data_IF_216746933266
#
_entry.id   IF_216746933266
#
_cell.length_a   1.000
_cell.length_b   1.000
_cell.length_c   1.000
_cell.angle_alpha   90.00
_cell.angle_beta   90.00
_cell.angle_gamma   90.00
#
_symmetry.space_group_name_H-M   'P 1'
#
loop_
_entity.id
_entity.type
_entity.pdbx_description
1 polymer ?
2 polymer ?
3 polymer ?
4 polymer ?
5 non-polymer ?
6 non-polymer ?
7 non-polymer ?
8 non-polymer ?
9 non-polymer ?
10 non-polymer ?
11 water ?
#
loop_
_entity_poly.entity_id
_entity_poly.type
_entity_poly.pdbx_seq_one_letter_code
_entity_poly.pdbx_strand_id
2 'polydeoxyribonucleotide' '(DC)(DG)(DG)(DC)(DA)(DT)(DA)(DC)(DG)' ?
3 'polydeoxyribonucleotide' '(DC)(DG)(DT)(DA)(DT)' ?
4 'polydeoxyribonucleotide' '(DG)(DC)(DC)(DG)' ?
#
# COMPACT_ATOMS: atom_id res chain seq x y z
N UNK A 11 12.75 1.18 -25.06
CA UNK A 11 11.73 2.22 -25.03
C UNK A 11 11.16 2.38 -23.61
N UNK A 12 10.15 1.58 -23.29
CA UNK A 12 9.56 1.55 -21.96
C UNK A 12 9.94 0.23 -21.29
N UNK A 13 10.72 0.22 -20.22
CA UNK A 13 11.12 -1.05 -19.62
C UNK A 13 9.93 -1.81 -19.02
N UNK A 14 10.15 -3.10 -18.79
CA UNK A 14 9.04 -4.00 -18.46
C UNK A 14 8.71 -3.99 -16.98
N UNK A 15 9.67 -3.67 -16.12
CA UNK A 15 9.45 -3.64 -14.67
C UNK A 15 9.19 -2.22 -14.20
N UNK A 16 8.24 -2.06 -13.27
CA UNK A 16 7.90 -0.71 -12.81
C UNK A 16 9.04 -0.05 -12.07
N UNK A 17 9.95 -0.82 -11.48
CA UNK A 17 11.08 -0.26 -10.75
C UNK A 17 12.17 0.26 -11.68
N UNK A 18 12.00 0.09 -12.98
CA UNK A 18 12.93 0.58 -13.99
C UNK A 18 12.53 1.90 -14.58
N UNK A 19 11.44 2.51 -14.10
CA UNK A 19 10.94 3.71 -14.72
C UNK A 19 10.37 4.63 -13.66
N UNK A 20 10.55 5.94 -13.79
CA UNK A 20 9.87 6.86 -12.87
C UNK A 20 8.36 6.81 -13.08
N UNK A 21 7.63 6.75 -11.97
CA UNK A 21 6.17 6.85 -12.00
C UNK A 21 5.75 7.96 -11.05
N UNK A 22 5.32 9.11 -11.55
CA UNK A 22 4.91 10.21 -10.67
C UNK A 22 3.52 9.97 -10.12
N UNK A 23 3.17 10.77 -9.11
CA UNK A 23 1.90 10.61 -8.44
C UNK A 23 0.74 11.02 -9.34
N UNK A 24 0.89 12.12 -10.05
CA UNK A 24 -0.10 12.56 -11.02
C UNK A 24 0.49 12.44 -12.41
N UNK A 25 -0.37 12.16 -13.38
CA UNK A 25 0.13 11.80 -14.69
C UNK A 25 -0.91 12.16 -15.77
N UNK A 26 -0.76 11.57 -16.96
CA UNK A 26 -1.43 12.04 -18.16
C UNK A 26 -2.43 11.05 -18.71
N UNK A 27 -2.71 9.98 -17.97
CA UNK A 27 -3.62 8.93 -18.42
C UNK A 27 -4.48 8.44 -17.28
N UNK A 28 -4.98 9.37 -16.46
CA UNK A 28 -5.66 9.00 -15.23
C UNK A 28 -6.88 8.13 -15.50
N UNK A 29 -7.73 8.55 -16.45
CA UNK A 29 -8.93 7.77 -16.74
C UNK A 29 -8.64 6.35 -17.20
N UNK A 30 -7.64 6.19 -18.08
CA UNK A 30 -7.32 4.86 -18.58
C UNK A 30 -6.78 3.98 -17.46
N UNK A 31 -5.90 4.51 -16.60
CA UNK A 31 -5.36 3.67 -15.55
C UNK A 31 -6.44 3.31 -14.52
N UNK A 32 -7.33 4.25 -14.20
CA UNK A 32 -8.36 3.92 -13.22
C UNK A 32 -9.26 2.79 -13.73
N UNK A 33 -9.58 2.76 -15.03
CA UNK A 33 -10.39 1.69 -15.58
C UNK A 33 -9.69 0.33 -15.49
N UNK A 34 -8.40 0.29 -15.82
CA UNK A 34 -7.69 -0.98 -15.72
C UNK A 34 -7.57 -1.43 -14.26
N UNK A 35 -7.47 -0.48 -13.34
CA UNK A 35 -7.37 -0.85 -11.94
C UNK A 35 -8.71 -1.37 -11.40
N UNK A 36 -9.83 -0.94 -11.98
CA UNK A 36 -11.10 -1.62 -11.68
C UNK A 36 -11.00 -3.11 -12.02
N UNK A 37 -10.51 -3.42 -13.23
CA UNK A 37 -10.47 -4.81 -13.63
C UNK A 37 -9.48 -5.58 -12.78
N UNK A 38 -8.41 -4.93 -12.35
CA UNK A 38 -7.43 -5.56 -11.46
C UNK A 38 -8.05 -5.91 -10.13
N UNK A 39 -8.76 -4.94 -9.53
CA UNK A 39 -9.44 -5.15 -8.27
C UNK A 39 -10.45 -6.29 -8.37
N UNK A 40 -11.24 -6.30 -9.44
CA UNK A 40 -12.24 -7.35 -9.64
C UNK A 40 -11.57 -8.71 -9.79
N UNK A 41 -10.45 -8.76 -10.51
CA UNK A 41 -9.70 -10.01 -10.59
C UNK A 41 -9.33 -10.50 -9.20
N UNK A 42 -8.87 -9.60 -8.35
CA UNK A 42 -8.49 -9.98 -7.00
C UNK A 42 -9.66 -10.54 -6.22
N UNK A 43 -10.83 -9.94 -6.40
CA UNK A 43 -12.02 -10.42 -5.72
C UNK A 43 -12.40 -11.83 -6.14
N UNK A 44 -12.00 -12.25 -7.33
CA UNK A 44 -12.26 -13.59 -7.82
C UNK A 44 -11.08 -14.53 -7.61
N UNK A 45 -10.01 -14.07 -6.98
CA UNK A 45 -8.87 -14.92 -6.71
C UNK A 45 -7.86 -15.06 -7.83
N UNK A 46 -7.98 -14.28 -8.91
CA UNK A 46 -7.03 -14.42 -10.02
C UNK A 46 -5.92 -13.39 -9.81
N UNK A 47 -4.93 -13.78 -9.02
CA UNK A 47 -3.78 -12.92 -8.76
C UNK A 47 -3.00 -12.61 -10.03
N UNK A 48 -2.94 -13.56 -10.96
CA UNK A 48 -2.22 -13.31 -12.20
C UNK A 48 -2.85 -12.20 -13.02
N UNK A 49 -4.16 -12.26 -13.22
CA UNK A 49 -4.85 -11.21 -13.96
C UNK A 49 -4.78 -9.87 -13.22
N UNK A 50 -4.93 -9.90 -11.88
CA UNK A 50 -4.77 -8.68 -11.10
C UNK A 50 -3.42 -8.04 -11.39
N UNK A 51 -2.36 -8.86 -11.40
CA UNK A 51 -1.03 -8.30 -11.62
C UNK A 51 -0.91 -7.68 -13.01
N UNK A 52 -1.41 -8.37 -14.02
CA UNK A 52 -1.26 -7.83 -15.37
C UNK A 52 -2.02 -6.51 -15.50
N UNK A 53 -3.26 -6.45 -15.01
CA UNK A 53 -4.00 -5.19 -15.11
C UNK A 53 -3.32 -4.08 -14.28
N UNK A 54 -2.79 -4.41 -13.10
CA UNK A 54 -2.04 -3.42 -12.33
C UNK A 54 -0.83 -2.91 -13.09
N UNK A 55 -0.07 -3.82 -13.71
CA UNK A 55 1.13 -3.41 -14.42
C UNK A 55 0.77 -2.58 -15.65
N UNK A 56 -0.28 -2.97 -16.39
CA UNK A 56 -0.68 -2.19 -17.54
C UNK A 56 -1.11 -0.79 -17.13
N UNK A 57 -1.89 -0.68 -16.06
CA UNK A 57 -2.25 0.63 -15.53
C UNK A 57 -1.01 1.45 -15.20
N UNK A 58 -0.03 0.82 -14.55
CA UNK A 58 1.17 1.56 -14.13
C UNK A 58 1.97 2.02 -15.33
N UNK A 59 2.00 1.23 -16.40
CA UNK A 59 2.69 1.65 -17.63
C UNK A 59 2.13 2.99 -18.11
N UNK A 60 0.81 3.11 -18.12
CA UNK A 60 0.20 4.35 -18.56
C UNK A 60 0.56 5.51 -17.63
N UNK A 61 0.62 5.25 -16.33
CA UNK A 61 1.03 6.29 -15.39
C UNK A 61 2.43 6.84 -15.71
N UNK A 62 3.28 6.01 -16.29
CA UNK A 62 4.68 6.37 -16.56
C UNK A 62 4.89 7.04 -17.90
N UNK A 63 3.85 7.14 -18.73
CA UNK A 63 3.99 7.75 -20.04
C UNK A 63 4.09 9.27 -19.92
N UNK A 64 4.76 9.93 -20.86
CA UNK A 64 4.97 11.38 -20.73
C UNK A 64 3.83 12.23 -21.27
N UNK A 65 2.79 11.63 -21.85
CA UNK A 65 1.69 12.38 -22.45
C UNK A 65 0.47 11.46 -22.56
N UNK A 66 -0.69 12.02 -22.87
CA UNK A 66 -1.89 11.18 -22.95
C UNK A 66 -1.84 10.23 -24.14
N UNK A 67 -2.29 9.00 -23.91
CA UNK A 67 -2.62 8.11 -25.02
C UNK A 67 -3.89 8.61 -25.69
N UNK A 68 -3.82 8.91 -27.00
CA UNK A 68 -5.00 9.30 -27.76
C UNK A 68 -5.37 8.33 -28.87
N UNK A 69 -4.50 7.41 -29.24
CA UNK A 69 -4.82 6.50 -30.33
C UNK A 69 -4.29 5.12 -29.98
N UNK A 70 -5.01 4.11 -30.44
CA UNK A 70 -4.68 2.73 -30.11
C UNK A 70 -3.26 2.38 -30.53
N UNK A 71 -2.78 2.95 -31.63
CA UNK A 71 -1.45 2.61 -32.12
C UNK A 71 -0.37 2.96 -31.10
N UNK A 72 -0.62 3.97 -30.26
CA UNK A 72 0.36 4.34 -29.25
C UNK A 72 0.59 3.24 -28.23
N UNK A 73 -0.24 2.19 -28.21
CA UNK A 73 -0.01 1.08 -27.30
C UNK A 73 0.97 0.05 -27.83
N UNK A 74 1.21 0.04 -29.14
CA UNK A 74 2.05 -0.99 -29.73
C UNK A 74 3.43 -0.92 -29.12
N UNK A 75 3.96 -2.07 -28.72
CA UNK A 75 5.25 -2.10 -28.07
C UNK A 75 5.26 -1.77 -26.59
N UNK A 76 4.14 -1.34 -26.01
CA UNK A 76 4.14 -1.11 -24.57
C UNK A 76 4.07 -2.43 -23.82
N UNK A 77 4.91 -2.68 -22.83
CA UNK A 77 4.81 -3.94 -22.11
C UNK A 77 3.50 -4.04 -21.36
N UNK A 78 2.96 -5.26 -21.30
CA UNK A 78 1.81 -5.64 -20.51
C UNK A 78 0.50 -5.21 -21.17
N UNK A 79 0.54 -4.72 -22.41
CA UNK A 79 -0.67 -4.47 -23.18
C UNK A 79 -0.81 -5.56 -24.24
N UNK A 80 -1.77 -6.45 -24.03
CA UNK A 80 -2.15 -7.43 -25.03
C UNK A 80 -3.59 -7.22 -25.45
N UNK A 81 -4.22 -8.29 -25.94
CA UNK A 81 -5.56 -8.17 -26.50
C UNK A 81 -6.54 -7.51 -25.52
N UNK A 82 -6.50 -7.90 -24.26
CA UNK A 82 -7.55 -7.51 -23.32
C UNK A 82 -7.36 -6.06 -22.89
N UNK A 83 -6.21 -5.72 -22.31
CA UNK A 83 -6.01 -4.33 -21.87
C UNK A 83 -6.09 -3.36 -23.03
N UNK A 84 -5.67 -3.78 -24.23
CA UNK A 84 -5.76 -2.90 -25.39
C UNK A 84 -7.22 -2.62 -25.75
N UNK A 85 -8.06 -3.66 -25.71
CA UNK A 85 -9.47 -3.49 -26.02
C UNK A 85 -10.15 -2.56 -25.02
N UNK A 86 -9.78 -2.67 -23.73
CA UNK A 86 -10.29 -1.74 -22.73
C UNK A 86 -9.94 -0.30 -23.13
N UNK A 87 -8.68 -0.05 -23.47
CA UNK A 87 -8.27 1.31 -23.83
C UNK A 87 -8.98 1.75 -25.11
N UNK A 88 -9.04 0.87 -26.11
CA UNK A 88 -9.68 1.20 -27.37
C UNK A 88 -11.10 1.69 -27.15
N UNK A 89 -11.87 0.98 -26.31
CA UNK A 89 -13.26 1.36 -26.07
C UNK A 89 -13.33 2.70 -25.34
N UNK A 90 -12.44 2.92 -24.38
CA UNK A 90 -12.43 4.20 -23.69
C UNK A 90 -12.08 5.33 -24.64
N UNK A 91 -11.17 5.08 -25.58
CA UNK A 91 -10.78 6.12 -26.54
C UNK A 91 -11.93 6.42 -27.50
N UNK A 92 -12.68 5.40 -27.90
CA UNK A 92 -13.73 5.57 -28.90
C UNK A 92 -15.03 6.06 -28.28
N UNK A 93 -15.41 5.56 -27.10
CA UNK A 93 -16.73 5.80 -26.55
C UNK A 93 -16.72 6.49 -25.19
N UNK A 94 -15.56 6.73 -24.60
CA UNK A 94 -15.48 7.30 -23.26
C UNK A 94 -15.79 6.34 -22.14
N UNK A 95 -16.14 5.10 -22.46
CA UNK A 95 -16.57 4.11 -21.48
C UNK A 95 -16.23 2.72 -22.01
N UNK A 96 -15.93 1.80 -21.11
CA UNK A 96 -15.64 0.42 -21.45
C UNK A 96 -16.73 -0.45 -20.83
N UNK A 97 -17.47 -1.18 -21.68
CA UNK A 97 -18.65 -1.88 -21.21
C UNK A 97 -18.29 -2.87 -20.11
N UNK A 98 -17.16 -3.56 -20.24
CA UNK A 98 -16.76 -4.53 -19.23
C UNK A 98 -16.53 -3.85 -17.89
N UNK A 99 -15.83 -2.72 -17.91
CA UNK A 99 -15.57 -1.97 -16.69
C UNK A 99 -16.86 -1.51 -16.04
N UNK A 100 -17.80 -1.01 -16.84
CA UNK A 100 -19.05 -0.54 -16.27
C UNK A 100 -19.88 -1.69 -15.72
N UNK A 101 -19.87 -2.84 -16.40
CA UNK A 101 -20.54 -4.02 -15.87
C UNK A 101 -19.96 -4.39 -14.49
N UNK A 102 -18.64 -4.36 -14.35
CA UNK A 102 -18.04 -4.63 -13.05
C UNK A 102 -18.51 -3.60 -12.03
N UNK A 103 -18.42 -2.32 -12.37
CA UNK A 103 -18.75 -1.25 -11.41
C UNK A 103 -20.12 -1.45 -10.78
N UNK A 104 -21.11 -1.83 -11.57
CA UNK A 104 -22.46 -1.90 -11.07
C UNK A 104 -22.86 -3.31 -10.64
N UNK A 105 -21.95 -4.28 -10.67
CA UNK A 105 -22.33 -5.62 -10.25
C UNK A 105 -22.42 -5.69 -8.74
N UNK A 106 -23.40 -6.44 -8.26
CA UNK A 106 -23.59 -6.63 -6.83
C UNK A 106 -22.37 -7.28 -6.21
N UNK A 107 -21.76 -8.22 -6.92
CA UNK A 107 -20.57 -8.92 -6.42
C UNK A 107 -19.44 -7.92 -6.16
N UNK A 108 -19.12 -7.09 -7.15
CA UNK A 108 -18.01 -6.16 -7.00
C UNK A 108 -18.27 -5.17 -5.88
N UNK A 109 -19.46 -4.58 -5.85
CA UNK A 109 -19.77 -3.57 -4.84
C UNK A 109 -19.71 -4.15 -3.44
N UNK A 110 -20.17 -5.39 -3.26
CA UNK A 110 -20.19 -5.98 -1.93
C UNK A 110 -18.81 -6.44 -1.50
N UNK A 111 -18.04 -7.04 -2.41
CA UNK A 111 -16.68 -7.43 -2.07
C UNK A 111 -15.82 -6.21 -1.75
N UNK A 112 -16.02 -5.12 -2.50
CA UNK A 112 -15.30 -3.89 -2.20
C UNK A 112 -15.65 -3.37 -0.82
N UNK A 113 -16.95 -3.32 -0.52
CA UNK A 113 -17.40 -2.85 0.79
C UNK A 113 -16.85 -3.73 1.90
N UNK A 114 -16.93 -5.06 1.75
CA UNK A 114 -16.48 -5.94 2.82
C UNK A 114 -14.95 -5.92 2.96
N UNK A 115 -14.22 -6.00 1.85
CA UNK A 115 -12.77 -6.07 1.97
C UNK A 115 -12.16 -4.77 2.49
N UNK A 116 -12.87 -3.65 2.36
CA UNK A 116 -12.34 -2.39 2.88
C UNK A 116 -12.47 -2.30 4.40
N UNK A 117 -13.17 -3.24 5.03
CA UNK A 117 -13.21 -3.31 6.49
C UNK A 117 -11.85 -3.80 6.99
N UNK A 118 -11.28 -3.08 7.95
CA UNK A 118 -10.08 -3.56 8.65
C UNK A 118 -10.40 -4.86 9.38
N UNK A 119 -9.71 -5.93 9.03
CA UNK A 119 -9.96 -7.25 9.60
C UNK A 119 -10.63 -8.21 8.65
N UNK A 120 -11.01 -7.77 7.45
CA UNK A 120 -11.74 -8.57 6.50
C UNK A 120 -10.92 -8.61 5.22
N UNK A 121 -10.56 -9.82 4.77
CA UNK A 121 -9.88 -10.01 3.52
C UNK A 121 -10.79 -10.62 2.47
N UNK A 122 -10.21 -10.87 1.31
CA UNK A 122 -10.99 -11.40 0.20
C UNK A 122 -11.68 -12.69 0.61
N UNK A 123 -10.96 -13.58 1.30
CA UNK A 123 -11.54 -14.87 1.66
C UNK A 123 -12.73 -14.70 2.60
N UNK A 124 -12.62 -13.83 3.60
CA UNK A 124 -13.75 -13.62 4.50
C UNK A 124 -14.91 -12.96 3.76
N UNK A 125 -14.62 -11.88 3.02
CA UNK A 125 -15.65 -11.23 2.22
C UNK A 125 -16.37 -12.22 1.31
N UNK A 126 -15.61 -13.07 0.62
CA UNK A 126 -16.24 -14.02 -0.30
C UNK A 126 -17.16 -14.98 0.45
N UNK A 127 -16.73 -15.48 1.61
CA UNK A 127 -17.59 -16.38 2.39
C UNK A 127 -18.89 -15.68 2.78
N UNK A 128 -18.77 -14.48 3.37
CA UNK A 128 -19.96 -13.71 3.71
C UNK A 128 -20.86 -13.50 2.48
N UNK A 129 -20.27 -13.15 1.33
CA UNK A 129 -21.08 -12.95 0.14
C UNK A 129 -21.86 -14.21 -0.22
N UNK A 130 -21.21 -15.37 -0.13
CA UNK A 130 -21.90 -16.62 -0.45
C UNK A 130 -23.00 -16.93 0.55
N UNK A 131 -22.86 -16.46 1.80
CA UNK A 131 -23.88 -16.66 2.81
C UNK A 131 -25.09 -15.73 2.63
N UNK A 132 -25.01 -14.81 1.68
CA UNK A 132 -26.11 -13.89 1.42
C UNK A 132 -25.93 -12.52 2.04
N UNK A 133 -24.84 -12.29 2.77
CA UNK A 133 -24.66 -11.00 3.42
C UNK A 133 -24.27 -9.96 2.38
N UNK A 134 -24.75 -8.73 2.59
CA UNK A 134 -24.53 -7.69 1.58
C UNK A 134 -24.13 -6.33 2.14
N UNK A 135 -24.52 -5.97 3.37
CA UNK A 135 -24.35 -4.63 3.89
C UNK A 135 -23.63 -4.68 5.23
N UNK A 136 -23.15 -3.53 5.68
CA UNK A 136 -22.47 -3.48 6.97
C UNK A 136 -23.41 -3.84 8.10
N UNK A 137 -24.67 -3.40 8.01
CA UNK A 137 -25.63 -3.73 9.06
C UNK A 137 -25.93 -5.22 9.09
N UNK A 138 -25.89 -5.89 7.94
CA UNK A 138 -25.95 -7.35 7.94
C UNK A 138 -24.89 -7.94 8.87
N UNK A 139 -23.70 -7.34 8.87
CA UNK A 139 -22.62 -7.85 9.70
C UNK A 139 -22.82 -7.47 11.16
N UNK A 140 -23.35 -6.28 11.41
CA UNK A 140 -23.57 -5.84 12.79
C UNK A 140 -24.60 -6.71 13.50
N UNK A 141 -25.57 -7.27 12.76
CA UNK A 141 -26.65 -8.04 13.39
C UNK A 141 -26.15 -9.31 14.06
N UNK A 142 -25.08 -9.92 13.53
CA UNK A 142 -24.56 -11.18 14.03
C UNK A 142 -23.11 -11.01 14.47
N UNK A 143 -22.87 -10.17 15.48
CA UNK A 143 -21.48 -9.85 15.85
C UNK A 143 -20.75 -11.00 16.54
N UNK A 144 -21.45 -12.09 16.87
CA UNK A 144 -20.79 -13.23 17.50
C UNK A 144 -19.82 -13.91 16.55
N UNK A 145 -19.98 -13.73 15.24
CA UNK A 145 -19.13 -14.34 14.24
C UNK A 145 -17.96 -13.45 13.84
N UNK A 146 -17.75 -12.32 14.51
CA UNK A 146 -16.70 -11.38 14.17
C UNK A 146 -15.51 -11.53 15.09
N UNK A 147 -14.33 -11.25 14.55
CA UNK A 147 -13.16 -11.15 15.39
C UNK A 147 -13.14 -9.78 16.07
N UNK A 148 -12.33 -9.68 17.12
CA UNK A 148 -12.15 -8.38 17.76
C UNK A 148 -11.63 -7.36 16.75
N UNK A 149 -10.73 -7.79 15.87
CA UNK A 149 -10.19 -6.90 14.86
C UNK A 149 -11.28 -6.39 13.95
N UNK A 150 -12.22 -7.26 13.57
CA UNK A 150 -13.31 -6.90 12.67
C UNK A 150 -14.35 -6.05 13.37
N UNK A 151 -14.60 -6.33 14.65
CA UNK A 151 -15.46 -5.47 15.44
C UNK A 151 -14.91 -4.06 15.49
N UNK A 152 -13.59 -3.92 15.64
CA UNK A 152 -12.98 -2.60 15.61
C UNK A 152 -13.12 -1.97 14.22
N UNK A 153 -12.79 -2.73 13.18
CA UNK A 153 -12.91 -2.21 11.84
C UNK A 153 -14.32 -1.77 11.52
N UNK A 154 -15.30 -2.54 11.99
CA UNK A 154 -16.69 -2.21 11.70
C UNK A 154 -17.13 -0.99 12.52
N UNK A 155 -16.82 -0.98 13.83
CA UNK A 155 -17.19 0.17 14.66
C UNK A 155 -16.63 1.47 14.09
N UNK A 156 -15.37 1.44 13.66
CA UNK A 156 -14.69 2.65 13.20
C UNK A 156 -14.76 2.83 11.70
N UNK A 157 -15.59 2.05 11.01
CA UNK A 157 -15.52 2.00 9.55
C UNK A 157 -15.73 3.37 8.93
N UNK A 158 -16.67 4.16 9.45
CA UNK A 158 -16.98 5.44 8.84
C UNK A 158 -15.80 6.41 8.92
N UNK A 159 -15.17 6.54 10.10
CA UNK A 159 -13.98 7.38 10.21
C UNK A 159 -12.85 6.85 9.32
N UNK A 160 -12.67 5.53 9.30
CA UNK A 160 -11.58 4.96 8.54
C UNK A 160 -11.79 5.13 7.03
N UNK A 161 -13.02 5.40 6.60
CA UNK A 161 -13.27 5.64 5.19
C UNK A 161 -13.08 7.11 4.81
N UNK A 162 -12.79 7.96 5.77
CA UNK A 162 -12.53 9.38 5.58
C UNK A 162 -11.04 9.59 5.30
N UNK A 163 -10.67 10.31 4.25
CA UNK A 163 -9.25 10.47 3.94
C UNK A 163 -8.51 11.18 5.05
N UNK A 164 -7.32 10.66 5.35
CA UNK A 164 -6.36 11.31 6.23
C UNK A 164 -5.68 12.43 5.46
N UNK A 165 -5.58 13.60 6.06
CA UNK A 165 -4.94 14.75 5.44
C UNK A 165 -3.52 14.92 5.93
N UNK A 166 -2.70 15.62 5.13
CA UNK A 166 -1.32 15.87 5.52
C UNK A 166 -1.26 16.62 6.85
N UNK A 167 -2.24 17.50 7.13
CA UNK A 167 -2.27 18.18 8.41
C UNK A 167 -2.48 17.19 9.56
N UNK A 168 -3.29 16.15 9.33
CA UNK A 168 -3.42 15.12 10.35
C UNK A 168 -2.09 14.45 10.62
N UNK A 169 -1.26 14.28 9.59
CA UNK A 169 -0.03 13.49 9.70
C UNK A 169 0.95 14.17 10.64
N UNK A 170 1.17 15.47 10.45
CA UNK A 170 2.13 16.19 11.29
C UNK A 170 1.75 16.08 12.76
N UNK A 171 0.46 16.20 13.06
CA UNK A 171 0.02 16.06 14.45
C UNK A 171 0.31 14.66 14.97
N UNK A 172 -0.06 13.63 14.21
CA UNK A 172 0.21 12.27 14.64
C UNK A 172 1.69 12.03 14.85
N UNK A 173 2.53 12.49 13.91
CA UNK A 173 3.96 12.27 14.05
C UNK A 173 4.48 12.87 15.36
N UNK A 174 4.02 14.07 15.70
CA UNK A 174 4.46 14.68 16.95
C UNK A 174 4.13 13.79 18.15
N UNK A 175 2.93 13.22 18.20
CA UNK A 175 2.59 12.44 19.38
C UNK A 175 3.35 11.12 19.37
N UNK A 176 3.59 10.53 18.19
CA UNK A 176 4.37 9.30 18.14
C UNK A 176 5.79 9.54 18.63
N UNK A 177 6.41 10.64 18.20
CA UNK A 177 7.76 10.96 18.67
C UNK A 177 7.81 11.15 20.18
N UNK A 178 6.78 11.80 20.76
CA UNK A 178 6.79 11.98 22.21
C UNK A 178 6.85 10.64 22.90
N UNK A 179 6.01 9.69 22.47
CA UNK A 179 5.99 8.38 23.11
C UNK A 179 7.28 7.62 22.82
N UNK A 180 7.78 7.72 21.59
CA UNK A 180 9.03 7.04 21.22
C UNK A 180 10.20 7.59 22.04
N UNK A 181 10.23 8.91 22.25
CA UNK A 181 11.31 9.52 23.01
C UNK A 181 11.35 9.08 24.46
N UNK A 182 10.19 8.82 25.05
CA UNK A 182 10.13 8.30 26.41
C UNK A 182 10.51 6.84 26.47
N UNK A 183 10.10 6.08 25.46
CA UNK A 183 10.34 4.64 25.48
C UNK A 183 11.81 4.34 25.27
N UNK A 184 12.48 5.14 24.44
CA UNK A 184 13.91 4.97 24.18
C UNK A 184 14.51 6.28 23.69
N UNK A 185 15.17 7.02 24.56
CA UNK A 185 15.87 8.24 24.12
C UNK A 185 16.78 7.97 22.93
N UNK A 186 16.73 8.87 21.95
CA UNK A 186 17.52 8.75 20.76
C UNK A 186 16.82 8.06 19.61
N UNK A 187 15.71 7.38 19.86
CA UNK A 187 15.01 6.69 18.78
C UNK A 187 14.39 7.73 17.86
N UNK A 188 14.29 7.37 16.57
CA UNK A 188 13.81 8.29 15.56
C UNK A 188 12.54 7.74 14.92
N UNK A 189 11.74 8.64 14.38
CA UNK A 189 10.48 8.29 13.71
C UNK A 189 10.55 8.84 12.31
N UNK A 190 10.31 7.99 11.32
CA UNK A 190 10.30 8.39 9.92
C UNK A 190 8.92 8.12 9.30
N UNK A 191 8.38 9.12 8.63
CA UNK A 191 7.13 8.96 7.89
C UNK A 191 7.40 8.16 6.62
N UNK A 192 6.62 7.11 6.42
CA UNK A 192 6.76 6.28 5.23
C UNK A 192 5.44 6.20 4.48
N UNK A 193 5.22 5.10 3.76
CA UNK A 193 4.02 4.89 2.99
C UNK A 193 3.72 5.98 1.99
N UNK A 194 2.43 6.11 1.67
CA UNK A 194 2.02 7.00 0.59
C UNK A 194 2.38 8.45 0.83
N UNK A 195 2.33 8.90 2.09
CA UNK A 195 2.67 10.28 2.34
C UNK A 195 4.13 10.57 2.03
N UNK A 196 5.02 9.61 2.26
CA UNK A 196 6.41 9.85 1.85
C UNK A 196 6.56 9.94 0.32
N UNK A 197 5.69 9.26 -0.42
CA UNK A 197 5.69 9.39 -1.88
C UNK A 197 5.04 10.69 -2.37
N UNK A 198 4.59 11.56 -1.45
CA UNK A 198 4.06 12.86 -1.83
C UNK A 198 2.55 12.95 -1.86
N UNK A 199 1.83 11.91 -1.49
CA UNK A 199 0.38 11.98 -1.49
C UNK A 199 -0.07 13.05 -0.52
N UNK A 200 -1.14 13.74 -0.87
CA UNK A 200 -1.70 14.76 0.00
C UNK A 200 -2.79 14.21 0.91
N UNK A 201 -3.32 13.05 0.58
CA UNK A 201 -4.29 12.36 1.42
C UNK A 201 -3.95 10.89 1.40
N UNK A 202 -4.47 10.16 2.40
CA UNK A 202 -4.25 8.72 2.43
C UNK A 202 -5.30 8.06 3.29
N UNK A 203 -5.25 6.72 3.27
CA UNK A 203 -6.12 5.88 4.10
C UNK A 203 -5.57 5.65 5.49
N UNK A 204 -4.27 5.81 5.68
CA UNK A 204 -3.64 5.53 6.97
C UNK A 204 -2.31 6.27 6.98
N UNK A 205 -1.64 6.21 8.12
CA UNK A 205 -0.32 6.80 8.28
C UNK A 205 0.65 5.71 8.69
N UNK A 206 1.81 5.69 8.04
CA UNK A 206 2.83 4.66 8.25
C UNK A 206 4.07 5.30 8.83
N UNK A 207 4.61 4.73 9.91
CA UNK A 207 5.82 5.25 10.54
C UNK A 207 6.83 4.12 10.71
N UNK A 208 8.10 4.46 10.52
CA UNK A 208 9.22 3.56 10.73
C UNK A 208 10.11 4.10 11.84
N UNK A 209 10.41 3.26 12.82
CA UNK A 209 11.12 3.68 14.02
C UNK A 209 12.42 2.88 14.09
N UNK A 210 13.51 3.56 14.43
CA UNK A 210 14.79 2.88 14.63
C UNK A 210 15.57 3.64 15.69
N UNK A 211 16.80 3.20 15.92
CA UNK A 211 17.70 3.86 16.85
C UNK A 211 19.12 3.73 16.28
N UNK A 212 19.96 4.77 16.38
CA UNK A 212 21.28 4.72 15.73
C UNK A 212 22.25 3.68 16.30
N UNK A 213 21.99 3.13 17.47
CA UNK A 213 22.85 2.11 18.08
C UNK A 213 22.22 0.74 17.87
N UNK A 214 22.82 -0.07 16.98
CA UNK A 214 22.29 -1.38 16.67
C UNK A 214 21.96 -2.16 17.95
N UNK A 215 20.75 -2.71 17.98
CA UNK A 215 20.29 -3.51 19.10
C UNK A 215 19.51 -2.75 20.15
N UNK A 216 19.70 -1.44 20.25
CA UNK A 216 18.95 -0.68 21.24
C UNK A 216 17.45 -0.67 20.95
N UNK A 217 17.06 -0.91 19.69
CA UNK A 217 15.65 -0.93 19.31
C UNK A 217 14.94 -2.19 19.77
N UNK A 218 15.67 -3.20 20.20
CA UNK A 218 15.07 -4.43 20.68
C UNK A 218 14.10 -4.12 21.83
N UNK A 219 12.91 -4.70 21.77
CA UNK A 219 11.91 -4.51 22.81
C UNK A 219 11.16 -3.19 22.74
N UNK A 220 11.35 -2.41 21.69
CA UNK A 220 10.91 -1.03 21.72
C UNK A 220 9.40 -0.88 21.48
N UNK A 221 8.83 -1.65 20.56
CA UNK A 221 7.44 -1.40 20.19
C UNK A 221 6.47 -1.59 21.34
N UNK A 222 6.57 -2.63 22.17
CA UNK A 222 5.66 -2.71 23.32
C UNK A 222 5.74 -1.51 24.24
N UNK A 223 6.94 -0.94 24.39
CA UNK A 223 7.10 0.21 25.27
C UNK A 223 6.44 1.44 24.65
N UNK A 224 6.55 1.57 23.33
CA UNK A 224 5.87 2.65 22.65
C UNK A 224 4.36 2.50 22.79
N UNK A 225 3.85 1.28 22.56
CA UNK A 225 2.41 1.08 22.59
C UNK A 225 1.85 1.35 23.99
N UNK A 226 2.52 0.83 25.02
CA UNK A 226 2.03 1.04 26.38
C UNK A 226 1.91 2.53 26.68
N UNK A 227 2.85 3.33 26.18
CA UNK A 227 2.82 4.76 26.46
C UNK A 227 1.72 5.47 25.69
N UNK A 228 1.57 5.16 24.41
CA UNK A 228 0.44 5.70 23.65
C UNK A 228 -0.87 5.34 24.30
N UNK A 229 -1.00 4.09 24.75
CA UNK A 229 -2.25 3.65 25.36
C UNK A 229 -2.51 4.39 26.66
N UNK A 230 -1.45 4.66 27.42
CA UNK A 230 -1.61 5.40 28.67
C UNK A 230 -2.00 6.85 28.43
N UNK A 231 -1.63 7.42 27.28
CA UNK A 231 -2.09 8.76 26.91
C UNK A 231 -3.52 8.75 26.34
N UNK A 232 -4.19 7.61 26.30
CA UNK A 232 -5.56 7.55 25.81
C UNK A 232 -5.72 7.68 24.31
N UNK A 233 -4.66 7.43 23.53
CA UNK A 233 -4.65 7.67 22.09
C UNK A 233 -4.99 6.43 21.26
N UNK A 234 -5.04 5.27 21.88
CA UNK A 234 -5.16 4.01 21.15
C UNK A 234 -6.59 3.53 21.30
N UNK A 235 -7.33 3.53 20.21
CA UNK A 235 -8.67 2.95 20.19
C UNK A 235 -8.63 1.45 19.97
N UNK A 236 -7.58 0.96 19.28
CA UNK A 236 -7.42 -0.46 19.00
C UNK A 236 -5.97 -0.76 18.68
N UNK A 237 -5.47 -1.87 19.21
CA UNK A 237 -4.20 -2.45 18.78
C UNK A 237 -4.24 -3.94 19.07
N UNK A 238 -3.29 -4.67 18.52
CA UNK A 238 -3.21 -6.12 18.72
C UNK A 238 -2.47 -6.46 20.02
N UNK A 259 7.16 -7.76 19.44
CA UNK A 259 6.71 -7.64 18.05
C UNK A 259 7.39 -6.45 17.37
N UNK A 260 7.26 -6.34 16.04
CA UNK A 260 7.89 -5.25 15.31
C UNK A 260 6.96 -4.49 14.36
N UNK A 261 5.71 -4.90 14.21
CA UNK A 261 4.71 -4.17 13.44
C UNK A 261 3.46 -4.10 14.27
N UNK A 262 2.89 -2.89 14.39
CA UNK A 262 1.69 -2.68 15.18
C UNK A 262 0.68 -1.98 14.29
N UNK A 263 -0.49 -2.59 14.09
CA UNK A 263 -1.56 -2.01 13.27
C UNK A 263 -2.60 -1.45 14.22
N UNK A 264 -2.59 -0.15 14.44
CA UNK A 264 -3.47 0.41 15.45
C UNK A 264 -4.41 1.44 14.85
N UNK A 265 -5.45 1.74 15.63
CA UNK A 265 -6.40 2.79 15.34
C UNK A 265 -6.18 3.85 16.41
N UNK A 266 -5.79 5.04 15.97
CA UNK A 266 -5.49 6.17 16.82
C UNK A 266 -6.72 7.03 16.98
N UNK A 267 -6.82 7.68 18.14
CA UNK A 267 -7.77 8.73 18.36
C UNK A 267 -7.07 10.05 18.01
N UNK A 268 -7.49 10.65 16.89
CA UNK A 268 -6.89 11.88 16.43
C UNK A 268 -7.78 13.08 16.75
N UNK A 269 -7.32 14.05 17.52
CA UNK A 269 -8.13 15.24 17.79
C UNK A 269 -8.60 15.93 16.52
N UNK A 270 -9.82 16.46 16.58
CA UNK A 270 -10.47 17.22 15.53
C UNK A 270 -11.11 18.44 16.18
N UNK A 271 -11.49 19.45 15.38
CA UNK A 271 -12.19 20.62 15.96
C UNK A 271 -13.35 20.23 16.86
N UNK A 272 -13.18 20.42 18.17
CA UNK A 272 -14.24 20.11 19.12
C UNK A 272 -14.57 18.63 19.24
N UNK A 273 -13.72 17.74 18.74
CA UNK A 273 -13.99 16.32 18.76
C UNK A 273 -12.75 15.56 18.32
N UNK A 274 -12.91 14.43 17.63
CA UNK A 274 -11.79 13.60 17.21
C UNK A 274 -12.29 12.64 16.15
N UNK A 275 -11.35 11.92 15.53
CA UNK A 275 -11.72 10.86 14.62
C UNK A 275 -10.70 9.73 14.72
N UNK A 276 -11.17 8.53 14.42
CA UNK A 276 -10.31 7.36 14.36
C UNK A 276 -9.47 7.38 13.09
N UNK A 277 -8.20 7.02 13.22
CA UNK A 277 -7.27 6.99 12.09
C UNK A 277 -6.40 5.75 12.22
N UNK A 278 -6.24 5.02 11.12
CA UNK A 278 -5.35 3.87 11.09
C UNK A 278 -3.90 4.36 11.02
N UNK A 279 -3.07 3.82 11.90
CA UNK A 279 -1.64 4.14 11.97
C UNK A 279 -0.90 2.83 12.09
N UNK A 280 0.15 2.68 11.30
CA UNK A 280 1.05 1.53 11.35
C UNK A 280 2.38 1.99 11.91
N UNK A 281 2.84 1.29 12.93
CA UNK A 281 4.13 1.56 13.55
C UNK A 281 5.00 0.34 13.34
N UNK A 282 6.21 0.57 12.89
CA UNK A 282 7.13 -0.49 12.51
C UNK A 282 8.47 -0.15 13.12
N UNK A 283 9.18 -1.17 13.61
CA UNK A 283 10.52 -0.98 14.16
C UNK A 283 11.49 -1.82 13.36
N UNK A 284 12.68 -1.27 13.11
CA UNK A 284 13.73 -2.01 12.44
C UNK A 284 15.06 -1.59 13.06
N UNK A 285 16.01 -2.52 13.19
CA UNK A 285 17.36 -2.11 13.58
C UNK A 285 17.98 -1.26 12.49
N UNK A 286 18.93 -0.40 12.89
CA UNK A 286 19.46 0.57 11.94
C UNK A 286 20.16 -0.12 10.77
N UNK A 287 20.77 -1.29 10.99
CA UNK A 287 21.35 -2.06 9.88
C UNK A 287 20.32 -2.39 8.81
N UNK A 288 19.06 -2.60 9.19
CA UNK A 288 18.02 -2.94 8.24
C UNK A 288 17.21 -1.73 7.79
N UNK A 289 17.44 -0.57 8.38
CA UNK A 289 16.57 0.58 8.14
C UNK A 289 16.41 0.92 6.66
N UNK A 290 17.47 0.91 5.84
CA UNK A 290 17.26 1.24 4.42
C UNK A 290 16.32 0.27 3.73
N UNK A 291 16.42 -1.02 4.04
CA UNK A 291 15.51 -1.99 3.42
C UNK A 291 14.08 -1.81 3.92
N UNK A 292 13.91 -1.43 5.17
CA UNK A 292 12.56 -1.30 5.68
C UNK A 292 11.95 0.01 5.21
N UNK A 293 12.75 1.07 5.15
CA UNK A 293 12.32 2.31 4.54
C UNK A 293 11.85 2.08 3.09
N UNK A 294 12.69 1.40 2.31
CA UNK A 294 12.35 1.12 0.92
C UNK A 294 11.04 0.35 0.83
N UNK A 295 10.92 -0.71 1.63
CA UNK A 295 9.73 -1.54 1.55
C UNK A 295 8.48 -0.82 2.02
N UNK A 296 8.58 -0.11 3.14
CA UNK A 296 7.40 0.58 3.66
C UNK A 296 7.07 1.87 2.92
N UNK A 297 7.92 2.33 2.01
CA UNK A 297 7.60 3.53 1.23
C UNK A 297 6.82 3.17 -0.03
N UNK A 298 6.93 1.94 -0.52
CA UNK A 298 6.03 1.47 -1.58
C UNK A 298 6.39 2.10 -2.91
N UNK A 299 5.40 2.19 -3.82
CA UNK A 299 4.08 1.62 -3.68
C UNK A 299 4.10 0.12 -3.55
N UNK A 300 2.95 -0.47 -3.24
CA UNK A 300 2.86 -1.92 -3.20
C UNK A 300 3.34 -2.52 -4.52
N UNK A 301 2.83 -2.01 -5.64
CA UNK A 301 3.24 -2.58 -6.93
C UNK A 301 4.73 -2.37 -7.16
N UNK A 302 5.23 -1.16 -6.84
CA UNK A 302 6.66 -0.90 -6.98
C UNK A 302 7.48 -1.95 -6.23
N UNK A 303 7.10 -2.28 -4.98
CA UNK A 303 7.93 -3.21 -4.21
C UNK A 303 7.86 -4.63 -4.76
N UNK A 304 6.68 -5.07 -5.17
CA UNK A 304 6.54 -6.36 -5.83
C UNK A 304 7.41 -6.44 -7.07
N UNK A 305 7.37 -5.37 -7.88
CA UNK A 305 8.14 -5.38 -9.11
C UNK A 305 9.63 -5.34 -8.80
N UNK A 306 10.00 -4.58 -7.76
CA UNK A 306 11.40 -4.50 -7.39
C UNK A 306 11.91 -5.85 -6.89
N UNK A 307 11.12 -6.53 -6.08
CA UNK A 307 11.54 -7.85 -5.61
C UNK A 307 11.56 -8.86 -6.75
N UNK A 308 10.59 -8.77 -7.67
CA UNK A 308 10.59 -9.66 -8.83
C UNK A 308 11.83 -9.42 -9.69
N UNK A 309 12.14 -8.16 -9.95
CA UNK A 309 13.33 -7.80 -10.71
C UNK A 309 14.59 -8.35 -10.05
N UNK A 310 14.71 -8.10 -8.74
CA UNK A 310 15.88 -8.55 -8.00
C UNK A 310 16.11 -10.04 -8.19
N UNK A 311 15.07 -10.83 -7.98
CA UNK A 311 15.19 -12.29 -8.05
C UNK A 311 15.38 -12.76 -9.49
N UNK A 312 14.50 -12.34 -10.39
CA UNK A 312 14.52 -12.92 -11.74
C UNK A 312 15.64 -12.35 -12.62
N UNK A 313 15.96 -11.08 -12.48
CA UNK A 313 16.99 -10.48 -13.33
C UNK A 313 18.38 -10.48 -12.69
N UNK A 314 18.47 -10.38 -11.36
CA UNK A 314 19.76 -10.27 -10.70
C UNK A 314 20.09 -11.46 -9.80
N UNK A 315 19.16 -12.40 -9.61
CA UNK A 315 19.46 -13.54 -8.78
C UNK A 315 19.62 -13.23 -7.31
N UNK A 316 19.08 -12.10 -6.85
CA UNK A 316 19.18 -11.70 -5.46
C UNK A 316 17.79 -11.65 -4.82
N UNK A 317 17.72 -11.95 -3.52
CA UNK A 317 16.45 -12.07 -2.81
C UNK A 317 16.27 -10.86 -1.92
N UNK A 318 15.25 -10.05 -2.21
CA UNK A 318 15.00 -8.79 -1.54
C UNK A 318 13.77 -8.89 -0.65
N UNK A 319 13.87 -8.35 0.56
CA UNK A 319 12.69 -8.12 1.39
C UNK A 319 12.93 -6.88 2.24
N UNK A 320 12.02 -6.62 3.20
CA UNK A 320 12.15 -5.39 3.97
C UNK A 320 13.20 -5.50 5.07
N UNK A 321 13.88 -6.64 5.18
CA UNK A 321 14.99 -6.80 6.11
C UNK A 321 16.35 -6.74 5.43
N UNK A 322 16.44 -7.02 4.14
CA UNK A 322 17.75 -7.18 3.55
C UNK A 322 17.69 -7.69 2.12
N UNK A 323 18.89 -7.87 1.59
CA UNK A 323 19.09 -8.32 0.22
C UNK A 323 20.17 -9.38 0.24
N UNK A 324 19.81 -10.59 -0.19
CA UNK A 324 20.57 -11.81 0.02
C UNK A 324 21.06 -12.33 -1.31
N UNK A 325 22.35 -12.62 -1.38
CA UNK A 325 22.93 -13.33 -2.51
C UNK A 325 22.93 -14.81 -2.16
N UNK A 326 22.13 -15.64 -2.85
CA UNK A 326 22.06 -17.05 -2.48
C UNK A 326 23.21 -17.88 -3.03
N UNK A 327 24.05 -17.30 -3.89
CA UNK A 327 25.26 -17.96 -4.34
C UNK A 327 26.35 -17.87 -3.26
N UNK A 328 26.73 -16.63 -2.92
CA UNK A 328 27.72 -16.40 -1.87
C UNK A 328 27.15 -16.61 -0.47
N UNK A 329 25.84 -16.71 -0.32
CA UNK A 329 25.21 -16.87 0.98
C UNK A 329 25.58 -15.70 1.89
N UNK A 330 25.37 -14.49 1.39
CA UNK A 330 25.71 -13.28 2.11
C UNK A 330 24.62 -12.22 1.93
N UNK A 331 24.53 -11.32 2.90
CA UNK A 331 23.62 -10.19 2.86
C UNK A 331 24.39 -8.93 2.49
N UNK A 332 23.79 -8.13 1.62
CA UNK A 332 24.35 -6.84 1.29
C UNK A 332 24.16 -5.90 2.46
N UNK A 333 25.18 -5.11 2.75
CA UNK A 333 25.05 -4.05 3.73
C UNK A 333 24.64 -2.79 2.98
N UNK A 334 23.60 -2.14 3.45
CA UNK A 334 23.17 -0.90 2.84
C UNK A 334 23.11 0.17 3.91
N UNK A 335 23.61 1.35 3.56
CA UNK A 335 23.51 2.53 4.40
C UNK A 335 22.43 3.49 3.93
N UNK A 336 21.83 3.24 2.77
CA UNK A 336 20.85 4.14 2.18
C UNK A 336 20.03 3.38 1.14
N UNK A 337 18.88 3.96 0.80
CA UNK A 337 18.14 3.46 -0.36
C UNK A 337 18.99 3.53 -1.61
N UNK A 338 19.76 4.60 -1.76
CA UNK A 338 20.65 4.72 -2.91
C UNK A 338 21.57 3.50 -3.03
N UNK A 339 22.10 3.02 -1.90
CA UNK A 339 22.92 1.81 -1.94
C UNK A 339 22.16 0.65 -2.56
N UNK A 340 20.89 0.48 -2.18
CA UNK A 340 20.12 -0.68 -2.62
C UNK A 340 19.88 -0.61 -4.11
N UNK A 341 19.44 0.54 -4.62
CA UNK A 341 19.28 0.70 -6.06
C UNK A 341 20.59 0.40 -6.80
N UNK A 342 21.71 0.91 -6.28
CA UNK A 342 23.01 0.62 -6.92
C UNK A 342 23.30 -0.88 -6.92
N UNK A 343 23.10 -1.53 -5.76
CA UNK A 343 23.31 -2.97 -5.65
C UNK A 343 22.59 -3.72 -6.76
N UNK A 344 21.37 -3.28 -7.09
CA UNK A 344 20.51 -3.94 -8.05
C UNK A 344 20.71 -3.45 -9.49
N UNK A 345 21.67 -2.54 -9.73
CA UNK A 345 21.88 -2.05 -11.08
C UNK A 345 20.75 -1.21 -11.63
N UNK A 346 20.00 -0.52 -10.76
CA UNK A 346 18.88 0.32 -11.15
C UNK A 346 19.22 1.79 -10.91
N UNK A 347 18.76 2.66 -11.81
CA UNK A 347 18.86 4.09 -11.55
C UNK A 347 18.02 4.45 -10.34
N UNK A 348 18.55 5.32 -9.48
CA UNK A 348 17.85 5.71 -8.28
C UNK A 348 16.55 6.43 -8.62
N UNK A 349 15.51 6.13 -7.84
CA UNK A 349 14.21 6.77 -7.98
C UNK A 349 13.84 7.34 -6.61
N UNK A 350 13.60 8.64 -6.49
CA UNK A 350 13.11 9.14 -5.23
C UNK A 350 11.72 8.60 -4.94
N UNK A 351 11.28 8.69 -3.69
CA UNK A 351 9.93 8.18 -3.34
C UNK A 351 8.82 8.71 -4.20
N UNK A 352 8.90 9.98 -4.59
CA UNK A 352 7.83 10.58 -5.38
C UNK A 352 7.78 10.02 -6.81
N UNK A 353 8.76 9.23 -7.22
CA UNK A 353 8.73 8.55 -8.52
C UNK A 353 8.55 7.06 -8.38
N UNK A 354 8.08 6.60 -7.22
CA UNK A 354 7.80 5.20 -6.97
C UNK A 354 6.30 4.94 -6.91
N UNK A 355 5.51 5.81 -7.52
CA UNK A 355 4.06 5.69 -7.48
C UNK A 355 3.53 4.75 -8.56
N UNK A 356 4.12 3.57 -8.67
CA UNK A 356 3.68 2.58 -9.64
C UNK A 356 2.28 2.10 -9.30
X LIG E 1 -0.20 3.60 4.08
X LIG F 1 -0.38 1.31 6.58
X LIG G 1 -16.78 0.61 -30.80
X LIG H 1 -9.66 -11.66 -22.39
X LIG I 1 12.15 -8.80 11.93
X LIG J 1 -9.78 -5.53 4.90
X LIG K 1 -2.63 5.60 1.42
X LIG K 1 -2.06 4.20 1.31
X LIG K 1 -2.99 3.32 0.51
X LIG K 1 -1.95 3.52 2.66
X LIG K 1 -0.66 4.40 0.49
X LIG K 1 0.36 3.26 0.95
X LIG K 1 0.93 3.67 2.29
X LIG K 1 1.41 2.92 -0.08
X LIG K 1 -0.71 2.22 1.04
X LIG L 1 -2.60 -2.53 -8.55
X LIG M 1 -4.99 12.95 -4.00
X LIG M 1 -3.41 12.33 -3.35
X LIG M 1 -2.47 13.45 -3.33
X LIG M 1 -3.62 11.82 -1.99
X LIG M 1 -2.96 11.22 -4.18
X LIG N 1 -0.23 -21.54 -17.62
X LIG O 1 -1.90 0.35 1.42
X LIG P 1 5.72 -4.15 4.15
X LIG P 1 5.99 -5.43 4.69
X LIG P 1 7.01 -3.59 3.57
X LIG P 1 7.41 -4.42 2.50
#
# INVERSE_FOLDING_TARGET
GSAAAPLSPAWMPAYACQRPTPLTHHNTGLSEALEILAEAAGFEGSEGRLLTFCRAASVLKALPSPVTTLSQLQGLPHFGEHSSRVVQELLEHGVCEEVERVRRSERYQTMKLFTQIFGVGVKTADRWYREGLRTLDDLREQPQKLTQQQKAGLQHHQDLSTPVLRSDVDALQQVVEEAVGQALPGATVTLTGGFRRGKLQGHDVDFLITHPKEGQEAGLLPRVMCRLQDQGLILYHQHQHSCCESPTRLAQQSHMDAFERSFCIFRLPQPGSWKAVRVDLVVAPVSQFPFALLGWTGSKLFQRELRRFSRKEKGLWLNSHGLFDPEQKTFFQAASEEDIFRHLGLEYLPPEQRNA
MN MN
MN MN
MN MN
MN MN
MN MN
NA NA
PPV O11 P1 O21 O31 OPP P2 O12 O22 O32
DTT S1
EPE C10 S O1S O2S O3S
MN MN
MN MN
EDO C1 O1 C2 O2
#
